data_IF_515842564828
#
_entry.id   IF_515842564828
#
_cell.length_a   1.000
_cell.length_b   1.000
_cell.length_c   1.000
_cell.angle_alpha   90.00
_cell.angle_beta   90.00
_cell.angle_gamma   90.00
#
_symmetry.space_group_name_H-M   'P 1'
#
loop_
_entity.id
_entity.type
_entity.pdbx_description
1 polymer ?
#
# COMPACT_ATOMS: atom_id res chain seq x y z
N UNK A 1 -27.93 -5.04 -7.08
CA UNK A 1 -27.38 -6.64 -8.31
C UNK A 1 -26.49 -5.98 -9.01
N UNK A 2 -25.11 -6.96 -8.90
CA UNK A 2 -24.43 -5.93 -9.89
C UNK A 2 -24.19 -6.92 -11.50
N UNK A 3 -24.94 -6.28 -12.43
CA UNK A 3 -24.46 -6.58 -13.76
C UNK A 3 -23.80 -7.72 -13.64
N UNK A 4 -23.70 -8.44 -14.80
CA UNK A 4 -22.61 -9.28 -15.25
C UNK A 4 -21.69 -8.79 -16.23
N UNK A 5 -21.68 -7.77 -16.42
CA UNK A 5 -21.49 -6.54 -17.77
C UNK A 5 -20.32 -5.69 -16.68
N UNK A 6 -20.99 -4.94 -15.46
CA UNK A 6 -19.97 -4.49 -14.39
C UNK A 6 -19.17 -5.21 -13.97
N UNK A 7 -19.30 -6.45 -13.42
CA UNK A 7 -18.37 -7.09 -12.93
C UNK A 7 -16.94 -7.72 -14.52
N UNK A 8 -16.95 -7.23 -15.10
CA UNK A 8 -16.28 -7.48 -16.60
C UNK A 8 -15.39 -7.00 -16.51
N UNK A 9 -15.85 -5.38 -16.33
CA UNK A 9 -14.72 -4.08 -17.07
C UNK A 9 -13.93 -4.08 -15.68
N UNK A 10 -14.71 -4.35 -14.20
CA UNK A 10 -13.53 -4.38 -12.92
C UNK A 10 -12.65 -5.49 -12.92
N UNK A 11 -12.91 -6.51 -13.90
CA UNK A 11 -11.92 -7.59 -13.84
C UNK A 11 -10.58 -7.10 -14.85
N UNK A 12 -11.50 -6.33 -16.02
CA UNK A 12 -10.38 -5.67 -16.83
C UNK A 12 -9.69 -4.90 -16.82
N UNK A 13 -10.09 -3.78 -15.95
CA UNK A 13 -9.30 -2.61 -15.46
C UNK A 13 -8.36 -3.13 -14.83
N UNK A 14 -8.54 -4.50 -13.26
CA UNK A 14 -7.90 -4.72 -12.45
C UNK A 14 -6.25 -5.17 -13.18
N UNK A 15 -7.06 -6.05 -14.19
CA UNK A 15 -6.09 -6.66 -14.41
C UNK A 15 -4.76 -5.70 -15.60
N UNK A 16 -4.94 -4.64 -16.48
CA UNK A 16 -4.26 -3.89 -17.07
C UNK A 16 -4.02 -2.87 -16.44
N UNK A 17 -4.19 -2.92 -14.72
CA UNK A 17 -3.47 -2.16 -14.18
C UNK A 17 -1.82 -2.73 -13.48
N UNK A 18 -2.21 -4.50 -13.38
CA UNK A 18 -0.93 -5.14 -13.06
C UNK A 18 -0.36 -5.48 -14.29
N UNK A 19 -0.94 -5.43 -15.04
CA UNK A 19 0.09 -5.77 -16.88
C UNK A 19 0.86 -4.33 -17.09
N UNK A 20 0.03 -3.11 -16.96
CA UNK A 20 0.66 -2.02 -16.79
C UNK A 20 2.04 -2.12 -15.64
N UNK A 21 1.96 -2.28 -14.04
CA UNK A 21 2.91 -2.27 -13.60
C UNK A 21 3.53 -3.25 -13.76
N UNK A 22 3.17 -4.68 -14.26
CA UNK A 22 4.69 -5.31 -14.85
C UNK A 22 5.25 -5.26 -15.31
N UNK A 23 4.76 -4.49 -16.69
CA UNK A 23 5.35 -3.82 -17.86
C UNK A 23 6.55 -2.58 -17.65
N UNK A 24 5.96 -1.64 -16.51
CA UNK A 24 6.92 -0.67 -16.03
C UNK A 24 8.33 -0.90 -15.57
N UNK A 25 8.01 -2.46 -14.55
CA UNK A 25 9.01 -3.30 -14.00
C UNK A 25 9.56 -3.53 -14.91
N UNK A 26 9.04 -4.22 -15.88
CA UNK A 26 10.05 -5.25 -16.85
C UNK A 26 11.01 -4.30 -17.85
N UNK A 27 10.46 -2.91 -18.02
CA UNK A 27 10.70 -1.86 -18.72
C UNK A 27 11.80 -1.14 -18.10
N UNK A 28 11.90 -0.82 -16.69
CA UNK A 28 12.62 0.53 -15.71
C UNK A 28 14.10 -0.41 -16.37
N UNK A 29 14.75 1.13 -16.11
CA UNK A 29 16.51 0.76 -16.57
C UNK A 29 17.57 -0.33 -15.20
N UNK A 30 18.05 -1.10 -15.50
CA UNK A 30 19.09 -1.64 -14.35
C UNK A 30 19.85 -0.41 -13.77
N UNK A 31 20.61 -0.85 -12.98
CA UNK A 31 21.33 0.10 -12.12
C UNK A 31 22.80 -0.59 -12.11
N UNK A 32 24.04 -0.25 -12.34
CA UNK A 32 25.13 -0.25 -12.13
C UNK A 32 25.88 -1.43 -10.70
N UNK A 33 25.09 -0.92 -9.60
CA UNK A 33 25.43 -1.89 -8.85
C UNK A 33 24.59 -3.25 -8.47
N UNK A 34 23.55 -2.61 -8.78
CA UNK A 34 22.82 -3.79 -8.70
C UNK A 34 21.94 -4.38 -9.51
N UNK A 35 22.39 -4.34 -10.96
CA UNK A 35 21.87 -4.79 -12.11
C UNK A 35 19.95 -4.52 -12.32
N UNK A 36 19.99 -5.69 -12.93
CA UNK A 36 18.12 -6.16 -12.68
C UNK A 36 17.89 -6.27 -11.20
N UNK A 37 18.47 -6.37 -10.50
CA UNK A 37 17.57 -6.61 -8.47
C UNK A 37 16.80 -4.94 -8.70
N UNK A 38 17.12 -3.85 -8.75
CA UNK A 38 17.07 -2.93 -8.58
C UNK A 38 15.39 -2.12 -9.09
N UNK A 39 15.07 -3.53 -10.25
CA UNK A 39 13.70 -3.55 -11.03
C UNK A 39 12.58 -3.65 -9.77
N UNK A 40 13.09 -4.76 -8.76
CA UNK A 40 12.67 -4.79 -7.69
C UNK A 40 11.99 -3.90 -6.54
N UNK A 41 13.14 -3.55 -6.04
CA UNK A 41 13.26 -2.17 -5.02
C UNK A 41 12.37 -1.09 -5.77
N UNK A 42 12.29 -0.70 -7.13
CA UNK A 42 11.25 0.32 -7.73
C UNK A 42 10.27 -0.07 -7.15
N UNK A 43 9.52 -1.34 -7.44
CA UNK A 43 8.64 -1.63 -7.05
C UNK A 43 7.94 -1.28 -5.60
N UNK A 44 9.04 -1.95 -4.95
CA UNK A 44 9.22 -2.16 -3.71
C UNK A 44 8.90 -1.12 -2.58
N UNK A 45 9.77 0.32 -3.37
CA UNK A 45 9.57 1.53 -2.75
C UNK A 45 8.09 2.30 -3.42
N UNK A 46 7.87 1.65 -4.40
CA UNK A 46 6.25 2.21 -5.06
C UNK A 46 4.91 2.17 -4.28
N UNK A 47 5.20 0.87 -3.78
CA UNK A 47 4.19 0.05 -2.99
C UNK A 47 4.38 0.59 -1.98
N UNK A 48 5.96 0.76 -0.73
CA UNK A 48 5.79 1.16 0.09
C UNK A 48 4.89 2.14 0.32
N UNK A 49 5.36 3.60 -0.77
CA UNK A 49 4.66 4.86 -0.39
C UNK A 49 2.91 5.01 -0.73
N UNK A 50 3.28 4.00 -1.34
CA UNK A 50 1.40 3.65 -1.74
C UNK A 50 0.29 3.12 -0.56
N UNK A 51 1.32 2.59 0.17
CA UNK A 51 0.98 1.71 1.35
C UNK A 51 0.43 2.84 2.45
N UNK A 52 1.79 3.62 2.62
CA UNK A 52 1.87 5.06 3.69
C UNK A 52 0.62 5.66 3.52
N UNK A 53 0.69 6.17 2.02
CA UNK A 53 -0.45 7.41 1.75
C UNK A 53 -1.57 6.42 1.48
N UNK A 54 -1.70 5.59 1.97
CA UNK A 54 -3.09 4.89 1.99
C UNK A 54 -3.74 4.56 3.36
N UNK A 55 -2.56 4.66 4.57
CA UNK A 55 -2.78 4.59 5.71
C UNK A 55 -2.91 5.84 6.22
N UNK A 56 -2.66 6.99 5.57
CA UNK A 56 -2.50 8.69 6.19
C UNK A 56 -3.78 8.92 5.79
N UNK A 57 -4.31 8.13 4.33
CA UNK A 57 -5.59 8.77 3.98
C UNK A 57 -7.01 7.82 4.80
N UNK A 58 -6.48 6.26 5.59
CA UNK A 58 -7.76 6.27 5.98
C UNK A 58 -7.78 6.68 8.13
N UNK A 59 -6.37 6.88 7.96
CA UNK A 59 -5.99 7.83 9.37
C UNK A 59 -7.05 9.17 9.08
N UNK A 60 -6.89 10.02 8.40
CA UNK A 60 -7.89 11.27 8.11
C UNK A 60 -9.30 10.75 7.80
N UNK A 61 -9.55 10.09 7.15
CA UNK A 61 -11.20 9.47 6.75
C UNK A 61 -11.92 8.87 8.30
N UNK A 62 -10.84 8.27 9.20
CA UNK A 62 -11.40 7.66 10.34
C UNK A 62 -11.50 9.27 11.48
N UNK A 63 -10.63 10.18 11.13
CA UNK A 63 -10.81 11.64 11.75
C UNK A 63 -11.86 12.07 11.58
N UNK A 64 -12.39 12.40 10.58
CA UNK A 64 -13.26 13.16 9.77
C UNK A 64 -14.93 12.44 10.23
N UNK A 65 -14.62 10.76 10.11
CA UNK A 65 -16.01 10.26 10.72
C UNK A 65 -16.45 10.43 11.80
N UNK A 66 -14.93 10.18 12.97
CA UNK A 66 -15.52 10.81 14.45
C UNK A 66 -15.67 12.09 14.53
N UNK A 67 -15.58 13.25 14.10
CA UNK A 67 -16.20 14.24 13.90
C UNK A 67 -17.15 14.75 13.30
N UNK A 68 -17.57 14.14 12.17
CA UNK A 68 -18.90 14.92 11.31
C UNK A 68 -19.85 13.41 11.57
N UNK A 69 -19.66 12.62 11.74
CA UNK A 69 -20.76 11.35 11.74
C UNK A 69 -21.98 11.18 10.80
N UNK A 70 -20.80 11.19 9.66
CA UNK A 70 -21.59 11.44 8.11
C UNK A 70 -21.94 9.85 7.88
N UNK A 71 -22.78 8.77 7.50
CA UNK A 71 -22.90 7.73 7.29
C UNK A 71 -22.28 7.48 5.98
N UNK A 72 -21.48 8.54 5.18
CA UNK A 72 -21.49 8.35 3.67
C UNK A 72 -19.71 7.85 4.00
N UNK A 73 -19.40 8.88 5.29
CA UNK A 73 -17.53 8.77 5.61
C UNK A 73 -17.43 7.03 6.17
N UNK A 74 -18.33 6.43 6.87
CA UNK A 74 -17.93 5.48 6.93
C UNK A 74 -17.63 4.37 6.35
N UNK A 75 -18.06 4.06 5.07
CA UNK A 75 -18.05 3.39 4.13
C UNK A 75 -16.79 3.52 3.54
N UNK A 76 -16.22 5.17 3.30
CA UNK A 76 -15.12 5.23 2.78
C UNK A 76 -13.74 5.06 3.78
N UNK A 77 -14.00 5.19 4.92
CA UNK A 77 -12.92 4.93 6.23
C UNK A 77 -12.82 3.54 6.28
N UNK A 78 -14.33 2.60 5.97
CA UNK A 78 -13.80 1.26 6.27
C UNK A 78 -12.83 0.20 4.90
N UNK A 79 -13.47 1.38 3.55
CA UNK A 79 -12.75 0.80 2.69
C UNK A 79 -11.25 0.87 2.18
N UNK A 80 -10.83 2.82 3.04
CA UNK A 80 -9.41 2.84 2.85
C UNK A 80 -8.72 2.46 4.10
N UNK A 81 -8.89 1.89 5.16
CA UNK A 81 -8.61 0.90 5.78
C UNK A 81 -8.07 -0.70 5.17
N UNK A 82 -9.12 -1.14 4.58
CA UNK A 82 -8.97 -2.89 4.07
C UNK A 82 -7.60 -2.53 2.52
N UNK A 83 -7.97 -1.32 1.79
CA UNK A 83 -6.85 -1.13 0.50
C UNK A 83 -5.55 -0.92 1.49
N UNK A 84 -5.32 -0.09 2.44
CA UNK A 84 -4.33 0.09 3.42
C UNK A 84 -3.56 -1.18 3.92
N UNK A 85 -4.17 -2.46 4.14
CA UNK A 85 -3.93 -3.28 4.26
C UNK A 85 -3.66 -4.07 3.18
N UNK A 86 -4.28 -4.32 2.01
CA UNK A 86 -4.21 -4.53 0.98
C UNK A 86 -2.64 -4.30 0.01
N UNK A 87 -2.32 -2.98 -0.60
CA UNK A 87 -1.32 -2.69 -0.34
C UNK A 87 0.07 -3.06 0.02
N UNK A 88 -0.10 -3.02 1.32
CA UNK A 88 0.91 -3.21 2.37
C UNK A 88 1.30 -4.66 2.61
N UNK A 89 0.01 -5.57 2.51
CA UNK A 89 0.64 -7.31 2.43
C UNK A 89 1.59 -7.44 1.06
N UNK A 90 1.27 -6.82 -0.54
CA UNK A 90 1.90 -7.04 -1.49
C UNK A 90 3.14 -6.17 -1.64
N UNK A 91 3.49 -4.90 -0.94
CA UNK A 91 4.71 -4.22 -0.11
C UNK A 91 4.86 -5.65 0.63
N UNK A 92 4.97 -6.17 1.69
CA UNK A 92 5.79 -6.74 2.53
C UNK A 92 6.26 -8.21 1.76
N UNK A 93 5.09 -8.94 0.40
CA UNK A 93 5.48 -9.78 0.01
C UNK A 93 6.87 -9.38 -1.29
N UNK A 94 6.78 -7.66 -1.61
CA UNK A 94 7.53 -7.33 -3.27
C UNK A 94 9.09 -6.92 -1.58
N UNK A 95 8.84 -6.89 -0.61
CA UNK A 95 10.26 -6.62 0.22
C UNK A 95 10.92 -7.88 0.79
N UNK A 96 9.98 -8.83 1.06
CA UNK A 96 10.41 -10.25 0.86
C UNK A 96 11.31 -10.50 -0.08
N UNK A 97 11.01 -10.44 -1.09
CA UNK A 97 11.85 -10.90 -2.87
C UNK A 97 12.59 -9.60 -3.01
N UNK A 98 12.31 -8.68 -2.61
CA UNK A 98 13.93 -7.34 -2.66
C UNK A 98 14.79 -7.64 -2.34
N UNK A 99 14.82 -8.32 -0.56
CA UNK A 99 15.16 -8.62 0.50
C UNK A 99 16.32 -9.82 0.18
N UNK A 100 15.70 -11.38 -0.29
CA UNK A 100 16.00 -11.80 -0.94
C UNK A 100 17.02 -12.04 -2.27
N UNK A 101 16.88 -10.88 -2.86
CA UNK A 101 17.56 -10.86 -4.39
C UNK A 101 18.67 -10.17 -3.95
N UNK A 102 18.48 -9.47 -2.67
CA UNK A 102 19.35 -8.18 -2.82
C UNK A 102 20.53 -8.83 -1.89
N UNK A 103 19.85 -9.58 -0.70
CA UNK A 103 20.76 -9.98 0.44
C UNK A 103 20.61 -11.37 0.66
N UNK A 104 20.06 -12.15 0.22
CA UNK A 104 20.12 -13.51 0.60
C UNK A 104 19.20 -13.80 1.40
N UNK A 105 18.36 -12.88 1.71
CA UNK A 105 17.72 -13.56 3.57
C UNK A 105 16.33 -12.75 2.74
N UNK A 106 14.86 -13.50 3.26
CA UNK A 106 13.72 -13.07 2.97
C UNK A 106 13.17 -11.81 4.08
N UNK A 107 13.56 -12.03 5.31
CA UNK A 107 13.78 -11.12 6.17
C UNK A 107 14.85 -10.80 6.76
N UNK A 108 15.08 -9.66 6.81
CA UNK A 108 16.43 -9.14 7.25
C UNK A 108 15.82 -8.31 8.62
N UNK A 109 16.10 -9.07 9.78
CA UNK A 109 15.81 -8.26 10.69
C UNK A 109 16.43 -7.51 11.76
N UNK A 110 17.75 -7.38 11.17
CA UNK A 110 18.45 -6.37 11.75
C UNK A 110 18.76 -5.08 10.72
N UNK A 111 17.38 -5.04 9.81
CA UNK A 111 17.48 -3.58 9.59
C UNK A 111 16.28 -3.03 10.06
N UNK A 112 15.84 -1.98 10.87
CA UNK A 112 15.19 -1.47 11.23
C UNK A 112 13.82 -1.12 10.59
N UNK A 113 13.91 -1.17 9.64
CA UNK A 113 12.55 -0.40 8.65
C UNK A 113 12.24 -2.11 8.01
N UNK A 114 12.61 -2.82 8.20
CA UNK A 114 12.01 -4.49 7.46
C UNK A 114 11.35 -4.71 8.95
N UNK A 115 11.83 -4.58 10.27
CA UNK A 115 11.46 -4.68 11.23
C UNK A 115 10.43 -3.83 11.52
N UNK A 116 9.80 -2.55 11.20
CA UNK A 116 8.63 -1.81 11.59
C UNK A 116 7.80 -2.47 10.21
N UNK A 117 7.81 -2.37 8.91
CA UNK A 117 7.14 -2.47 8.15
C UNK A 117 6.09 -3.75 8.16
N UNK A 118 7.12 -4.96 9.16
CA UNK A 118 6.67 -5.71 9.56
C UNK A 118 5.26 -6.03 11.25
N UNK A 119 6.10 -4.80 12.16
CA UNK A 119 4.97 -4.19 12.69
C UNK A 119 3.57 -3.19 12.59
N UNK A 120 3.60 -2.74 11.43
CA UNK A 120 2.79 -2.27 10.51
C UNK A 120 1.54 -3.41 10.17
N UNK A 121 2.31 -4.11 9.66
CA UNK A 121 1.82 -5.42 9.07
C UNK A 121 0.78 -6.04 10.04
N UNK A 122 1.39 -6.17 11.18
CA UNK A 122 0.50 -7.31 12.19
C UNK A 122 -0.59 -6.24 13.20
N UNK A 123 0.11 -4.86 12.97
CA UNK A 123 -1.20 -4.04 13.36
C UNK A 123 -2.23 -3.98 12.28
N UNK A 124 -1.78 -3.99 11.40
CA UNK A 124 -3.01 -3.71 10.34
C UNK A 124 -4.59 -5.15 10.37
N UNK A 125 -3.03 -5.89 10.68
CA UNK A 125 -4.16 -7.82 10.44
C UNK A 125 -5.11 -7.69 12.17
N UNK A 126 -4.47 -7.17 12.63
CA UNK A 126 -5.20 -7.07 14.09
C UNK A 126 -6.27 -6.13 14.19
N UNK A 127 -6.30 -5.27 14.00
CA UNK A 127 -6.97 -4.07 13.74
C UNK A 127 -8.22 -4.54 12.54
N UNK A 128 -7.71 -4.89 11.62
CA UNK A 128 -8.78 -5.15 10.63
C UNK A 128 -9.64 -6.59 11.12
N UNK A 129 -9.36 -7.34 11.52
CA UNK A 129 -9.75 -8.37 12.16
C UNK A 129 -10.88 -8.50 13.65
N UNK A 130 -10.43 -6.72 14.19
CA UNK A 130 -10.85 -6.26 15.20
C UNK A 130 -12.10 -5.54 15.19
N UNK A 131 -11.73 -5.03 13.51
CA UNK A 131 -12.91 -4.18 12.87
C UNK A 131 -14.25 -5.65 12.58
N UNK A 132 -13.82 -6.41 11.98
CA UNK A 132 -14.64 -7.39 11.34
C UNK A 132 -15.33 -8.07 12.69
N UNK A 133 -15.15 -8.32 13.88
CA UNK A 133 -15.60 -8.49 15.17
C UNK A 133 -16.80 -7.65 15.75
N UNK A 134 -16.16 -6.45 16.22
CA UNK A 134 -16.62 -5.04 16.85
C UNK A 134 -18.31 -4.44 15.69
N UNK A 135 -17.83 -4.71 14.31
CA UNK A 135 -18.75 -3.94 13.40
C UNK A 135 -19.56 -2.85 13.84
N UNK A 136 -18.25 -2.23 14.13
CA UNK A 136 -19.38 -0.44 14.24
C UNK A 136 -18.46 0.35 14.03
N UNK A 137 -19.20 1.54 12.98
CA UNK A 137 -18.08 2.51 12.34
C UNK A 137 -17.57 3.68 12.95
N UNK A 138 -17.46 3.74 14.18
CA UNK A 138 -16.81 4.53 15.03
C UNK A 138 -15.76 4.27 15.53
N UNK A 139 -15.73 2.69 16.04
CA UNK A 139 -14.55 1.38 16.45
C UNK A 139 -13.27 1.74 15.01
N UNK A 140 -14.37 1.35 14.04
CA UNK A 140 -13.53 1.17 12.37
C UNK A 140 -12.87 2.66 12.08
N UNK A 141 -13.37 3.69 12.99
CA UNK A 141 -12.96 4.89 12.46
C UNK A 141 -11.79 5.56 13.76
N UNK A 142 -11.66 5.34 14.66
CA UNK A 142 -10.82 5.39 16.03
C UNK A 142 -9.24 4.54 15.92
N UNK A 143 -9.99 3.01 15.13
CA UNK A 143 -8.54 2.31 15.01
C UNK A 143 -7.99 2.43 13.58
N UNK A 144 -8.49 3.08 12.57
CA UNK A 144 -7.85 3.55 10.94
C UNK A 144 -7.00 4.69 11.61
N UNK A 145 -7.87 5.84 12.22
CA UNK A 145 -6.87 7.14 12.67
C UNK A 145 -5.51 6.58 13.38
N UNK A 146 -5.43 5.71 14.54
CA UNK A 146 -4.58 5.00 15.61
C UNK A 146 -3.30 4.33 14.20
N UNK A 147 -3.97 3.39 13.61
CA UNK A 147 -2.96 2.39 12.54
C UNK A 147 -2.69 3.57 11.72
N UNK A 148 -3.18 4.83 10.95
CA UNK A 148 -2.60 5.55 10.12
C UNK A 148 -1.62 6.69 10.82
N UNK A 149 -1.54 6.82 12.25
CA UNK A 149 -0.61 7.43 12.72
C UNK A 149 0.67 6.86 13.33
N UNK A 150 -0.01 5.15 13.56
CA UNK A 150 1.27 4.20 14.42
C UNK A 150 2.10 4.13 12.64
N UNK A 151 1.42 4.01 11.84
CA UNK A 151 2.16 2.93 10.80
C UNK A 151 3.59 4.42 9.93
N UNK A 152 2.98 5.29 9.94
CA UNK A 152 4.03 6.68 9.88
C UNK A 152 4.89 6.67 10.89
N UNK A 153 4.52 6.77 11.93
CA UNK A 153 5.31 6.84 13.14
C UNK A 153 6.35 5.79 13.39
N UNK A 154 5.95 4.86 12.87
CA UNK A 154 7.08 3.30 13.49
C UNK A 154 8.20 3.30 12.03
N UNK A 155 7.65 3.98 10.65
CA UNK A 155 8.52 3.74 9.13
C UNK A 155 9.10 5.16 9.50
N UNK A 156 9.15 5.96 9.81
CA UNK A 156 9.75 7.32 9.69
C UNK A 156 10.81 7.24 10.84
N UNK A 157 10.53 6.92 12.11
CA UNK A 157 11.48 6.63 13.10
C UNK A 157 12.44 5.14 12.85
N UNK A 158 12.15 3.99 11.95
CA UNK A 158 12.85 3.32 11.36
C UNK A 158 14.06 3.90 10.72
N UNK A 159 15.24 3.64 11.54
CA UNK A 159 16.59 4.32 11.02
C UNK A 159 17.06 3.00 9.51
N UNK A 160 17.80 3.36 8.68
CA UNK A 160 17.90 3.00 7.34
C UNK A 160 19.74 2.11 7.42
N UNK A 161 19.50 1.16 7.66
CA UNK A 161 21.91 0.41 7.35
C UNK A 161 21.97 0.40 6.52
N UNK A 162 21.40 -0.43 5.88
CA UNK A 162 21.76 -1.61 4.44
C UNK A 162 21.71 -1.17 3.24
N UNK A 163 21.05 0.04 3.00
CA UNK A 163 20.66 0.81 1.98
C UNK A 163 21.12 2.44 2.09
N UNK A 164 21.16 3.16 0.90
CA UNK A 164 21.35 4.36 1.34
C UNK A 164 19.47 5.23 1.37
N UNK A 165 19.30 5.90 2.09
CA UNK A 165 18.25 6.92 2.52
C UNK A 165 16.98 6.80 0.90
N UNK A 166 17.42 7.62 -0.34
CA UNK A 166 16.89 7.70 -1.28
C UNK A 166 17.79 7.35 -2.51
N UNK A 167 17.58 6.27 -2.72
CA UNK A 167 18.29 5.93 -3.97
C UNK A 167 18.12 6.34 -5.11
N UNK A 168 16.91 6.02 -5.45
CA UNK A 168 15.86 7.24 -6.24
C UNK A 168 15.63 8.32 -6.89
N UNK A 169 16.23 9.21 -5.41
CA UNK A 169 15.72 10.25 -5.58
C UNK A 169 17.11 11.14 -5.93
N UNK A 170 18.21 10.83 -5.56
CA UNK A 170 19.40 11.02 -5.26
C UNK A 170 20.46 9.93 -6.77
N UNK A 171 19.58 9.77 -7.66
CA UNK A 171 20.35 9.22 -8.58
C UNK A 171 20.08 10.36 -9.33
N UNK A 172 21.66 10.31 -11.06
CA UNK A 172 21.52 11.48 -11.51
C UNK A 172 20.60 10.86 -13.08
N UNK A 173 20.28 9.67 -12.99
CA UNK A 173 19.55 9.44 -14.26
C UNK A 173 17.92 9.65 -14.49
N UNK A 174 17.54 10.68 -15.17
CA UNK A 174 16.22 11.04 -15.47
C UNK A 174 15.06 9.68 -15.91
N UNK A 175 16.12 8.73 -16.22
CA UNK A 175 15.11 7.25 -16.93
C UNK A 175 14.89 7.04 -15.25
N UNK A 176 15.65 6.67 -14.69
CA UNK A 176 15.56 6.04 -12.99
C UNK A 176 13.85 6.66 -12.17
N UNK A 177 14.34 8.22 -12.84
CA UNK A 177 13.45 8.81 -11.62
C UNK A 177 11.80 9.12 -12.80
N UNK A 178 12.27 8.99 -13.61
CA UNK A 178 11.00 8.81 -14.49
C UNK A 178 10.01 7.65 -14.68
N UNK A 179 10.76 6.25 -14.76
CA UNK A 179 10.25 5.26 -14.51
C UNK A 179 9.77 5.30 -13.08
N UNK A 180 10.36 5.08 -12.04
CA UNK A 180 9.85 5.29 -10.83
C UNK A 180 8.70 6.33 -10.82
N UNK A 181 8.40 7.42 -10.85
CA UNK A 181 7.63 8.46 -10.91
C UNK A 181 6.27 7.54 -11.95
N UNK A 182 6.98 6.83 -13.00
CA UNK A 182 5.12 5.94 -13.53
C UNK A 182 4.87 4.89 -12.93
N UNK A 183 5.69 4.42 -12.35
CA UNK A 183 5.45 3.21 -11.24
C UNK A 183 4.73 3.26 -10.24
N UNK A 184 4.85 4.58 -9.23
CA UNK A 184 4.52 4.88 -8.32
C UNK A 184 2.99 5.82 -8.40
N UNK A 185 3.08 6.04 -9.54
CA UNK A 185 1.50 7.14 -10.11
C UNK A 185 0.40 5.29 -10.65
N UNK A 186 0.87 4.91 -11.43
CA UNK A 186 0.09 3.27 -11.58
C UNK A 186 0.01 2.34 -10.32
N UNK A 187 0.41 2.36 -9.36
CA UNK A 187 0.69 1.96 -7.49
C UNK A 187 -0.73 2.59 -7.16
N UNK A 188 -1.13 4.03 -7.25
CA UNK A 188 -1.95 5.12 -6.54
C UNK A 188 -2.65 4.72 -7.43
N UNK A 189 -3.12 4.41 -8.15
CA UNK A 189 -4.38 3.82 -9.32
C UNK A 189 -4.97 2.96 -9.27
N UNK A 190 -4.07 1.96 -8.84
CA UNK A 190 -4.01 0.55 -8.22
C UNK A 190 -4.65 0.69 -7.19
N UNK A 191 -4.27 1.02 -6.12
CA UNK A 191 -4.92 1.64 -4.67
C UNK A 191 -6.41 2.64 -4.67
N UNK A 192 -6.61 3.36 -5.23
CA UNK A 192 -7.76 4.09 -5.91
C UNK A 192 -8.69 3.18 -6.25
N UNK A 193 -8.32 2.16 -7.42
CA UNK A 193 -9.20 1.22 -7.88
C UNK A 193 -9.41 0.31 -7.00
N UNK A 194 -8.46 -0.15 -5.96
CA UNK A 194 -9.14 -0.94 -4.71
C UNK A 194 -10.08 -0.76 -3.68
N UNK A 195 -9.67 0.87 -3.54
CA UNK A 195 -10.75 1.95 -2.45
C UNK A 195 -12.25 1.66 -3.22
N UNK A 196 -11.88 2.37 -4.29
CA UNK A 196 -13.70 1.94 -5.00
C UNK A 196 -14.44 1.15 -4.85
N UNK A 197 -13.51 -0.03 -5.04
CA UNK A 197 -13.72 -1.66 -5.14
C UNK A 197 -14.46 -1.85 -3.74
N UNK A 198 -13.73 -1.79 -3.09
CA UNK A 198 -14.19 -1.86 -1.54
C UNK A 198 -15.42 -1.03 -0.69
N UNK A 199 -15.65 0.14 -1.35
CA UNK A 199 -16.36 1.20 -1.12
C UNK A 199 -17.86 0.53 -1.36
N UNK A 200 -17.50 0.53 -2.82
CA UNK A 200 -18.78 -0.32 -3.76
C UNK A 200 -19.47 -1.42 -3.07
N UNK A 201 -18.57 -2.70 -2.67
CA UNK A 201 -18.82 -3.95 -1.79
C UNK A 201 -19.79 -3.71 -0.33
N UNK A 202 -19.04 -2.47 0.61
CA UNK A 202 -19.54 -2.20 1.37
C UNK A 202 -21.28 -1.76 1.12
N UNK A 203 -21.67 -0.86 -0.35
CA UNK A 203 -22.85 -0.21 -0.51
C UNK A 203 -24.02 -1.56 -0.74
N UNK A 204 -23.58 -2.67 -1.43
CA UNK A 204 -24.27 -3.54 -1.97
C UNK A 204 -24.39 -4.49 -0.99
N UNK A 205 -23.67 -4.85 -0.08
CA UNK A 205 -23.51 -5.96 1.13
C UNK A 205 -24.64 -5.55 2.21
N UNK A 206 -25.24 -3.94 2.18
CA UNK A 206 -26.10 -3.77 3.11
C UNK A 206 -27.80 -3.65 2.67
N UNK A 207 -28.04 -4.31 1.40
CA UNK A 207 -29.33 -4.34 0.82
C UNK A 207 -29.54 -6.31 0.97
#
# INVERSE_FOLDING_TARGET
MITKQTKDWQITIFVSLIALIALLVWLSPAEQTLGNVVKLIYLHGALARTGLVAFGMAGLLGLATLLLSRPSLNAWCDAAGKTALAIWIVYSLSSMLSTYAAWGVFIAWNEPRVAASIQVLIAALLVTGANLFVDHPRFTAATNLLLGGLAWWLTQRAAIIRHPFNPIGDSDSAAIKGFYAALLLACFALAAFILFWFRRRAETGKN
#
